data_IF_990767751226
#
_entry.id   IF_990767751226
#
_cell.length_a   1.000
_cell.length_b   1.000
_cell.length_c   1.000
_cell.angle_alpha   90.00
_cell.angle_beta   90.00
_cell.angle_gamma   90.00
#
_symmetry.space_group_name_H-M   'P 1'
#
loop_
_entity.id
_entity.type
_entity.pdbx_description
1 polymer ?
#
# COMPACT_ATOMS: atom_id res chain seq x y z
N UNK A 1 1.00 -9.51 17.60
CA UNK A 1 0.43 -8.82 16.32
C UNK A 1 -0.34 -8.58 16.21
N UNK A 2 -1.63 -7.42 16.95
CA UNK A 2 -3.20 -7.54 15.94
C UNK A 2 -3.46 -6.62 14.82
N UNK A 3 -3.83 -7.70 13.62
CA UNK A 3 -3.42 -7.49 12.09
C UNK A 3 -4.33 -6.06 12.21
N UNK A 4 -3.93 -4.70 11.86
CA UNK A 4 -4.74 -3.99 12.48
C UNK A 4 -5.73 -3.71 10.99
N UNK A 5 -5.91 -4.52 9.87
CA UNK A 5 -6.38 -4.94 8.93
C UNK A 5 -6.47 -6.29 7.94
N UNK A 6 -7.97 -6.78 7.17
CA UNK A 6 -7.79 -8.32 6.63
C UNK A 6 -6.82 -7.90 5.74
N UNK A 7 -6.49 -9.35 5.03
CA UNK A 7 -5.53 -9.29 3.70
C UNK A 7 -6.13 -8.73 2.69
N UNK A 8 -7.43 -9.12 2.81
CA UNK A 8 -8.89 -8.51 1.22
C UNK A 8 -8.50 -7.04 1.59
N UNK A 9 -8.60 -6.39 2.58
CA UNK A 9 -7.76 -5.26 2.35
C UNK A 9 -6.76 -4.59 2.05
N UNK A 10 -6.10 -5.07 2.48
CA UNK A 10 -4.40 -5.11 2.19
C UNK A 10 -4.60 -4.91 0.14
N UNK A 11 -4.96 -6.23 0.26
CA UNK A 11 -5.02 -6.20 -0.94
C UNK A 11 -6.09 -5.16 -2.26
N UNK A 12 -6.85 -4.83 -1.51
CA UNK A 12 -7.81 -3.68 -2.53
C UNK A 12 -7.21 -2.58 -2.60
N UNK A 13 -6.30 -1.35 -1.34
CA UNK A 13 -5.20 -0.57 -1.48
C UNK A 13 -3.99 -0.98 -2.14
N UNK A 14 -3.40 -1.99 -2.34
CA UNK A 14 -2.63 -2.38 -3.04
C UNK A 14 -2.92 -2.32 -4.54
N UNK A 15 -3.84 -3.24 -5.06
CA UNK A 15 -4.71 -2.81 -6.31
C UNK A 15 -4.84 -1.72 -6.83
N UNK A 16 -5.47 -0.80 -5.55
CA UNK A 16 -5.88 0.79 -6.18
C UNK A 16 -4.73 1.81 -6.27
N UNK A 17 -3.71 1.53 -5.37
CA UNK A 17 -2.23 2.01 -5.87
C UNK A 17 -1.61 2.06 -6.80
N UNK A 18 -1.36 0.44 -7.67
CA UNK A 18 -1.19 0.37 -8.71
C UNK A 18 -1.73 0.49 -10.20
N UNK A 19 -3.37 0.42 -9.46
CA UNK A 19 -4.15 1.08 -10.54
C UNK A 19 -3.64 2.69 -11.31
N UNK A 20 -3.86 3.09 -9.99
CA UNK A 20 -3.21 4.84 -9.80
C UNK A 20 -1.93 5.02 -10.50
N UNK A 21 -1.05 4.41 -10.36
CA UNK A 21 0.56 4.42 -10.55
C UNK A 21 0.69 3.60 -12.36
N UNK A 22 -0.74 3.03 -12.60
CA UNK A 22 -0.44 2.64 -14.37
C UNK A 22 -1.35 4.02 -14.52
N UNK A 23 -2.15 4.35 -14.05
CA UNK A 23 -3.28 5.71 -14.59
C UNK A 23 -1.97 7.07 -15.08
N UNK A 24 -1.37 7.23 -14.06
CA UNK A 24 -0.45 8.14 -14.22
C UNK A 24 1.38 7.57 -14.83
N UNK A 25 1.26 6.55 -16.16
CA UNK A 25 2.20 6.27 -16.77
C UNK A 25 3.40 6.01 -15.78
N UNK A 26 3.33 5.80 -14.16
CA UNK A 26 4.32 5.56 -13.56
C UNK A 26 4.95 3.88 -13.76
N UNK A 27 6.06 3.38 -13.44
CA UNK A 27 6.90 2.30 -13.27
C UNK A 27 6.61 1.11 -12.07
N UNK A 28 6.64 2.90 -11.01
CA UNK A 28 6.67 2.51 -9.17
C UNK A 28 6.76 3.49 -8.82
N UNK A 29 6.91 3.10 -7.28
CA UNK A 29 6.33 3.91 -6.05
C UNK A 29 7.59 4.00 -5.20
N UNK A 30 8.41 4.74 -4.54
CA UNK A 30 9.18 5.00 -3.48
C UNK A 30 8.34 5.68 -2.68
N UNK A 31 8.24 4.62 -1.83
CA UNK A 31 7.91 5.12 -0.22
C UNK A 31 8.93 5.35 0.74
N UNK A 32 8.99 6.72 1.36
CA UNK A 32 9.76 6.99 1.91
C UNK A 32 9.38 7.69 4.02
N UNK A 33 7.97 7.47 3.84
CA UNK A 33 7.49 7.75 4.89
C UNK A 33 7.01 6.65 5.62
N UNK A 34 7.32 6.59 6.99
CA UNK A 34 6.80 4.90 7.86
C UNK A 34 5.30 5.30 7.87
N UNK A 35 4.31 5.92 8.18
CA UNK A 35 3.22 6.54 7.56
C UNK A 35 2.88 5.84 6.77
N UNK A 36 3.55 5.88 5.46
CA UNK A 36 2.83 5.51 4.16
C UNK A 36 2.71 3.67 3.61
N UNK A 37 3.98 3.63 4.09
CA UNK A 37 4.41 2.00 4.42
C UNK A 37 3.56 1.39 5.10
N UNK A 38 3.32 2.13 6.55
CA UNK A 38 2.38 1.50 7.78
C UNK A 38 0.80 0.86 6.68
N UNK A 39 0.39 2.27 6.19
CA UNK A 39 -0.52 2.26 5.42
C UNK A 39 -1.17 1.48 4.40
N UNK A 40 -0.02 0.99 3.05
CA UNK A 40 0.36 0.32 2.03
C UNK A 40 0.57 -1.13 2.26
N UNK A 41 1.47 -1.32 3.43
CA UNK A 41 1.83 -2.73 3.19
C UNK A 41 1.70 -3.43 4.91
N UNK A 42 0.92 -2.49 5.84
CA UNK A 42 0.41 -2.90 7.18
C UNK A 42 2.06 -3.37 8.38
N UNK A 43 3.22 -2.50 7.96
CA UNK A 43 4.62 -2.75 8.11
C UNK A 43 4.33 -1.86 9.57
N UNK A 44 3.92 -2.40 10.85
CA UNK A 44 4.15 -2.11 12.31
C UNK A 44 5.65 -2.68 12.44
N UNK A 45 5.72 -1.79 13.38
CA UNK A 45 7.23 -2.18 13.73
C UNK A 45 7.43 -3.41 14.22
#
# INVERSE_FOLDING_TARGET
MNLHFTREEFEARLFEARRRISEHNLDGLLLFKQESMYYLTGYDT
#
